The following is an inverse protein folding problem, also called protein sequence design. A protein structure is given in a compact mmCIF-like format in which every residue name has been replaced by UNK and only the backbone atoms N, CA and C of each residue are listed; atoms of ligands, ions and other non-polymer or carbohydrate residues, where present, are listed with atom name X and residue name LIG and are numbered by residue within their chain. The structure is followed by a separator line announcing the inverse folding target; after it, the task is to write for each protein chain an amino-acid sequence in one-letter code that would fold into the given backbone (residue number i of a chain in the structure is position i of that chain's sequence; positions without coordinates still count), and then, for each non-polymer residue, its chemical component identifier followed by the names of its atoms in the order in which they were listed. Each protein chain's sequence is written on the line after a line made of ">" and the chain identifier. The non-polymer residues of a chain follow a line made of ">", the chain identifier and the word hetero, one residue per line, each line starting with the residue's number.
data_IF_897668100399
#
_entry.id   IF_897668100399
#
_cell.length_a   1.000
_cell.length_b   1.000
_cell.length_c   1.000
_cell.angle_alpha   90.00
_cell.angle_beta   90.00
_cell.angle_gamma   90.00
#
_symmetry.space_group_name_H-M   'P 1'
#
loop_
_entity.id
_entity.type
_entity.pdbx_description
1 polymer ?
#
# COMPACT_ATOMS: atom_id res chain seq x y z
N UNK A 1 49.71 5.31 0.21
CA UNK A 1 48.64 6.38 -0.07
C UNK A 1 47.62 5.88 0.45
N UNK A 2 47.31 6.56 1.56
CA UNK A 2 45.71 6.82 2.15
C UNK A 2 44.62 7.41 1.75
N UNK A 3 43.72 6.40 0.98
CA UNK A 3 42.07 6.76 0.66
C UNK A 3 41.58 7.36 1.54
N UNK A 4 40.94 8.90 1.38
CA UNK A 4 40.39 9.57 2.49
C UNK A 4 39.10 9.30 1.88
N UNK A 5 38.08 8.86 2.67
CA UNK A 5 36.34 8.42 2.81
C UNK A 5 36.06 9.96 3.09
N UNK A 6 35.24 10.46 2.29
CA UNK A 6 34.46 11.66 1.97
C UNK A 6 33.10 11.33 1.95
N UNK A 7 31.87 12.04 2.92
CA UNK A 7 31.26 12.17 3.32
C UNK A 7 30.20 11.98 1.88
N UNK A 8 29.25 10.86 2.25
CA UNK A 8 28.39 10.77 0.27
C UNK A 8 27.76 12.03 0.17
N UNK A 9 28.40 12.37 -1.28
CA UNK A 9 27.32 13.07 -1.88
C UNK A 9 25.92 13.46 -1.77
N UNK A 10 25.82 14.83 -1.61
CA UNK A 10 24.32 14.45 -1.73
C UNK A 10 23.55 14.09 -3.06
N UNK A 11 22.59 13.27 -2.54
CA UNK A 11 21.75 12.21 -3.49
C UNK A 11 21.09 13.54 -4.41
N UNK A 12 20.67 13.29 -5.68
CA UNK A 12 20.45 13.66 -6.65
C UNK A 12 19.03 12.86 -7.20
N UNK A 13 17.87 13.31 -6.81
CA UNK A 13 17.19 12.08 -7.69
C UNK A 13 17.01 12.48 -8.66
N UNK A 14 17.01 11.09 -9.65
CA UNK A 14 16.84 10.82 -11.10
C UNK A 14 15.54 11.72 -11.97
N UNK A 15 15.60 11.82 -12.69
CA UNK A 15 14.34 12.48 -13.65
C UNK A 15 13.27 10.90 -13.57
N UNK A 16 13.99 9.54 -13.60
CA UNK A 16 12.83 8.71 -13.50
C UNK A 16 12.13 8.84 -12.09
N UNK A 17 12.90 8.92 -11.45
CA UNK A 17 12.11 8.95 -9.56
C UNK A 17 11.58 9.97 -9.04
N UNK A 18 11.88 11.34 -9.92
CA UNK A 18 10.71 12.64 -9.91
C UNK A 18 9.43 11.78 -10.33
N UNK A 19 9.67 11.50 -11.83
CA UNK A 19 8.54 11.03 -12.45
C UNK A 19 7.51 10.09 -11.92
N UNK A 20 8.24 9.19 -11.38
CA UNK A 20 7.90 8.12 -10.09
C UNK A 20 6.77 9.01 -8.81
N UNK A 21 7.70 9.43 -8.58
CA UNK A 21 6.85 10.25 -7.50
C UNK A 21 5.86 11.37 -8.00
N UNK A 22 6.12 11.91 -8.72
CA UNK A 22 4.38 12.79 -9.47
C UNK A 22 3.35 11.64 -9.95
N UNK A 23 3.65 10.61 -9.93
CA UNK A 23 2.78 9.38 -10.68
C UNK A 23 1.80 8.82 -8.81
N UNK A 24 2.34 9.30 -7.99
CA UNK A 24 2.35 8.34 -6.37
C UNK A 24 1.27 9.66 -5.43
N UNK A 25 0.14 9.97 -6.57
CA UNK A 25 -0.75 10.82 -5.47
C UNK A 25 -1.80 10.29 -5.60
N UNK A 26 -2.11 8.99 -5.42
CA UNK A 26 -3.20 8.04 -5.11
C UNK A 26 -3.80 7.96 -3.52
N UNK A 27 -3.24 8.54 -2.66
CA UNK A 27 -3.20 8.84 -1.14
C UNK A 27 -2.88 9.63 -0.59
N UNK A 28 -2.85 10.92 -1.77
CA UNK A 28 -1.93 12.13 -1.19
C UNK A 28 -3.14 13.03 -0.38
N UNK A 29 -4.54 12.48 0.03
CA UNK A 29 -5.38 12.99 0.87
C UNK A 29 -6.09 12.10 1.98
N UNK A 30 -5.46 10.70 1.82
CA UNK A 30 -5.75 9.98 2.95
C UNK A 30 -6.03 10.70 3.85
N UNK A 31 -6.38 10.69 5.37
CA UNK A 31 -6.07 11.36 6.72
C UNK A 31 -6.28 10.03 7.51
N UNK A 32 -5.97 9.03 7.27
CA UNK A 32 -6.21 7.70 8.13
C UNK A 32 -5.73 6.08 7.65
N UNK A 33 -4.93 4.95 8.13
CA UNK A 33 -4.50 4.09 7.26
C UNK A 33 -5.66 3.71 6.62
N UNK A 34 -6.82 3.76 7.56
CA UNK A 34 -8.11 2.59 7.00
C UNK A 34 -8.57 2.90 5.75
N UNK A 35 -8.63 4.87 5.12
CA UNK A 35 -8.78 4.99 4.34
C UNK A 35 -8.61 4.55 2.49
N UNK A 36 -6.94 3.84 3.00
CA UNK A 36 -6.36 3.35 1.95
C UNK A 36 -6.97 2.20 1.14
N UNK A 37 -8.06 1.45 1.89
CA UNK A 37 -8.46 0.21 1.22
C UNK A 37 -9.40 0.47 0.30
N UNK A 38 -10.50 1.30 0.81
CA UNK A 38 -11.68 1.55 -0.20
C UNK A 38 -10.75 2.25 -1.57
N UNK A 39 -10.14 3.14 -1.53
CA UNK A 39 -8.68 3.44 -2.77
C UNK A 39 -8.43 2.59 -3.46
N UNK A 40 -7.44 1.26 -2.90
CA UNK A 40 -7.05 0.25 -3.54
C UNK A 40 -8.19 -0.82 -4.08
N UNK A 41 -8.95 -0.96 -2.89
CA UNK A 41 -10.18 -1.81 -4.14
C UNK A 41 -10.65 -0.85 -4.91
N UNK A 42 -10.77 0.26 -5.02
CA UNK A 42 -11.30 1.24 -6.27
C UNK A 42 -10.45 0.73 -7.26
N UNK A 43 -8.75 0.87 -7.44
CA UNK A 43 -8.04 1.38 -8.68
C UNK A 43 -7.40 -0.18 -8.77
N UNK A 44 -7.40 -1.41 -7.91
CA UNK A 44 -6.81 -2.69 -7.97
C UNK A 44 -7.74 -3.80 -7.83
N UNK A 45 -8.84 -3.14 -8.21
CA UNK A 45 -10.12 -4.49 -7.80
C UNK A 45 -9.80 -5.53 -8.16
N UNK A 46 -9.20 -6.45 -9.14
CA UNK A 46 -9.06 -7.78 -9.26
C UNK A 46 -8.14 -8.38 -8.83
N UNK A 47 -6.95 -7.68 -8.20
CA UNK A 47 -5.68 -7.98 -8.22
C UNK A 47 -5.38 -8.45 -6.45
N UNK A 48 -4.39 -9.66 -6.21
CA UNK A 48 -4.90 -10.29 -5.20
C UNK A 48 -3.77 -9.14 -4.32
N UNK A 49 -4.38 -8.81 -3.30
CA UNK A 49 -4.05 -8.21 -1.81
C UNK A 49 -3.62 -9.32 -0.95
N UNK A 50 -4.05 -10.33 -0.83
CA UNK A 50 -4.42 -10.99 0.79
C UNK A 50 -4.10 -12.42 0.10
N UNK A 51 -2.93 -13.82 -0.15
CA UNK A 51 -2.73 -14.40 -0.02
C UNK A 51 -2.47 -15.04 1.26
N UNK A 52 -3.43 -15.74 1.59
CA UNK A 52 -2.94 -16.88 2.71
C UNK A 52 -2.78 -18.62 2.34
N UNK A 53 -1.79 -18.88 2.53
CA UNK A 53 -1.34 -20.88 2.11
C UNK A 53 -1.39 -21.33 3.08
N UNK A 54 -1.34 -21.30 4.02
CA UNK A 54 -1.46 -21.44 5.63
C UNK A 54 -2.75 -21.65 5.91
N UNK A 55 -3.79 -20.82 5.41
CA UNK A 55 -5.31 -21.14 5.98
C UNK A 55 -5.57 -22.42 5.67
N UNK A 56 -7.02 -23.17 6.04
CA UNK A 56 -7.28 -24.44 5.71
C UNK A 56 -8.55 -24.06 5.53
N UNK A 57 -9.44 -23.76 4.15
CA UNK A 57 -8.63 -23.61 3.65
C UNK A 57 -8.02 -22.81 3.33
N UNK A 58 -7.21 -22.53 1.84
CA UNK A 58 -6.28 -21.18 1.71
C UNK A 58 -7.29 -20.46 0.85
N UNK A 59 -6.89 -18.62 1.55
CA UNK A 59 -7.40 -18.29 1.43
C UNK A 59 -6.81 -17.18 0.48
N UNK A 60 -7.67 -16.93 -0.60
CA UNK A 60 -6.76 -15.60 -1.36
C UNK A 60 -8.10 -14.50 -1.70
N UNK A 61 -8.13 -13.36 -1.37
CA UNK A 61 -8.63 -12.15 -1.78
C UNK A 61 -7.99 -11.13 -2.10
N UNK A 62 -8.76 -10.79 -3.47
CA UNK A 62 -8.55 -9.31 -4.39
C UNK A 62 -8.83 -8.25 -3.33
N UNK A 63 -8.13 -7.27 -3.68
CA UNK A 63 -8.48 -5.63 -2.82
C UNK A 63 -9.85 -5.24 -2.87
N UNK A 64 -10.71 -5.46 -3.77
CA UNK A 64 -12.31 -5.46 -3.42
C UNK A 64 -13.01 -6.38 -2.44
N UNK A 65 -12.24 -7.53 -2.46
CA UNK A 65 -13.02 -8.82 -1.93
C UNK A 65 -12.40 -7.83 -0.10
N UNK A 66 -10.80 -7.75 0.30
CA UNK A 66 -10.15 -7.60 1.71
C UNK A 66 -11.20 -6.60 1.92
N UNK A 67 -11.34 -5.41 1.23
CA UNK A 67 -11.83 -4.18 1.70
C UNK A 67 -13.53 -4.62 2.21
N UNK A 68 -13.97 -5.14 1.60
CA UNK A 68 -15.18 -5.54 2.02
C UNK A 68 -15.43 -6.73 3.49
N UNK A 69 -14.51 -7.17 3.55
CA UNK A 69 -13.72 -7.45 4.68
C UNK A 69 -13.76 -6.62 6.11
N UNK A 70 -12.54 -5.95 5.55
CA UNK A 70 -12.38 -4.84 6.69
C UNK A 70 -13.80 -4.01 7.16
N UNK A 71 -14.55 -3.52 6.29
CA UNK A 71 -15.87 -2.86 6.10
C UNK A 71 -16.78 -3.96 7.26
N UNK A 72 -17.08 -5.24 6.66
CA UNK A 72 -17.70 -6.11 7.80
C UNK A 72 -17.23 -6.09 9.23
N UNK A 73 -15.85 -5.92 9.50
CA UNK A 73 -15.23 -6.05 10.59
C UNK A 73 -15.10 -4.81 11.37
N UNK A 74 -15.43 -3.48 10.66
CA UNK A 74 -15.31 -2.55 11.39
C UNK A 74 -16.36 -1.99 12.05
N UNK A 75 -18.04 -2.84 11.19
CA UNK A 75 -19.60 -2.73 11.31
C UNK A 75 -19.70 -3.39 12.58
N UNK A 76 -19.17 -4.98 12.46
CA UNK A 76 -18.85 -5.27 13.97
C UNK A 76 -18.55 -4.83 15.11
N UNK A 77 -17.65 -4.21 14.94
CA UNK A 77 -16.60 -3.17 16.03
C UNK A 77 -17.63 -2.35 16.70
N UNK A 78 -18.18 -1.40 15.54
CA UNK A 78 -19.05 0.16 16.14
C UNK A 78 -20.40 -0.67 16.88
N UNK A 79 -20.95 -1.70 16.15
CA UNK A 79 -22.20 -2.31 17.02
C UNK A 79 -22.24 -3.06 18.20
N UNK A 80 -20.38 -2.93 19.04
CA UNK A 80 -20.83 -3.27 20.07
C UNK A 80 -20.95 -1.99 21.46
#
# INVERSE_FOLDING_TARGET
>A
MTTSIQPPDSWQMSDRERANLQKVTLYNSVQSLSEIWPLAAKHYNQTIALHDPHAKPEVKFTYAELNEQIQKFAAGLQSL
#
